data_IF_391795063558
#
_entry.id   IF_391795063558
#
_cell.length_a   1.000
_cell.length_b   1.000
_cell.length_c   1.000
_cell.angle_alpha   90.00
_cell.angle_beta   90.00
_cell.angle_gamma   90.00
#
_symmetry.space_group_name_H-M   'P 1'
#
loop_
_entity.id
_entity.type
_entity.pdbx_description
1 polymer ?
#
# COMPACT_ATOMS: atom_id res chain seq x y z
N UNK A 1 10.07 -16.36 27.97
CA UNK A 1 9.08 -16.07 27.08
C UNK A 1 9.06 -14.94 26.34
N UNK A 2 9.91 -14.28 25.67
CA UNK A 2 10.50 -13.09 25.38
C UNK A 2 9.41 -12.69 23.86
N UNK A 3 8.34 -11.34 24.14
CA UNK A 3 7.58 -10.84 23.58
C UNK A 3 8.64 -9.63 22.46
N UNK A 4 8.86 -10.50 21.62
CA UNK A 4 9.21 -9.37 20.22
C UNK A 4 8.32 -8.28 20.12
N UNK A 5 8.26 -7.30 20.63
CA UNK A 5 7.81 -6.18 20.22
C UNK A 5 7.01 -6.03 18.48
N UNK A 6 6.29 -6.13 17.92
CA UNK A 6 6.18 -6.16 16.72
C UNK A 6 6.67 -5.11 16.52
N UNK A 7 8.03 -5.00 15.46
CA UNK A 7 8.59 -3.82 15.40
C UNK A 7 7.66 -2.96 14.42
N UNK A 8 7.37 -1.57 15.32
CA UNK A 8 6.39 -0.63 14.55
C UNK A 8 6.79 -0.25 12.60
N UNK A 9 5.84 -0.95 11.64
CA UNK A 9 6.18 -0.22 10.70
C UNK A 9 6.09 0.82 10.55
N UNK A 10 7.15 1.92 9.93
CA UNK A 10 6.71 3.28 9.49
C UNK A 10 5.29 3.28 9.10
N UNK A 11 5.15 4.69 8.61
CA UNK A 11 3.72 4.91 7.87
C UNK A 11 4.53 5.34 6.08
N UNK A 12 5.85 5.21 6.10
CA UNK A 12 6.13 5.01 4.76
C UNK A 12 6.44 3.50 4.20
N UNK A 13 6.80 2.98 5.47
CA UNK A 13 6.99 1.33 4.66
C UNK A 13 5.31 0.91 4.63
N UNK A 14 4.77 1.34 5.56
CA UNK A 14 2.75 0.49 5.30
C UNK A 14 2.40 1.32 4.33
N UNK A 15 2.64 2.84 3.74
CA UNK A 15 2.61 3.02 2.53
C UNK A 15 3.12 1.96 1.23
N UNK A 16 4.25 1.79 1.18
CA UNK A 16 4.87 1.19 0.10
C UNK A 16 4.33 -0.39 -0.03
N UNK A 17 4.02 -0.90 0.97
CA UNK A 17 3.09 -2.20 1.47
C UNK A 17 1.76 -2.36 0.43
N UNK A 18 0.96 -1.26 1.22
CA UNK A 18 -0.21 -0.97 0.57
C UNK A 18 0.19 -0.89 -1.07
N UNK A 19 0.79 -0.18 -1.76
CA UNK A 19 0.97 0.35 -3.06
C UNK A 19 1.67 -1.16 -4.02
N UNK A 20 2.30 -1.91 -3.33
CA UNK A 20 2.60 -3.70 -3.38
C UNK A 20 1.14 -4.04 -3.82
N UNK A 21 -0.14 -4.06 -2.72
CA UNK A 21 -1.04 -4.90 -2.61
C UNK A 21 -2.36 -4.41 -3.60
N UNK A 22 -2.10 -3.02 -3.95
CA UNK A 22 -2.91 -2.07 -4.64
C UNK A 22 -2.55 -2.84 -6.51
N UNK A 23 -2.08 -3.81 -7.04
CA UNK A 23 -1.18 -4.23 -7.74
C UNK A 23 -1.63 -5.66 -8.05
N UNK A 24 -3.04 -5.90 -8.73
CA UNK A 24 -4.15 -7.37 -8.92
C UNK A 24 -2.54 -8.15 -9.24
N UNK A 25 -1.68 -8.19 -10.30
CA UNK A 25 -0.69 -9.18 -10.70
C UNK A 25 -0.07 -9.45 -9.57
N UNK A 26 0.55 -8.47 -8.95
CA UNK A 26 1.34 -8.84 -7.54
C UNK A 26 1.00 -10.01 -6.53
N UNK A 27 -0.58 -9.41 -6.39
CA UNK A 27 -1.36 -10.23 -5.66
C UNK A 27 -1.57 -11.47 -5.71
N UNK A 28 -1.88 -11.71 -7.56
CA UNK A 28 -1.71 -13.21 -8.27
C UNK A 28 -0.31 -13.91 -7.66
N UNK A 29 0.73 -13.24 -7.61
CA UNK A 29 2.67 -13.71 -7.64
C UNK A 29 2.32 -14.15 -6.23
N UNK A 30 1.84 -13.45 -5.09
CA UNK A 30 1.79 -13.87 -3.82
C UNK A 30 0.68 -14.86 -3.66
N UNK A 31 -0.51 -14.87 -4.01
CA UNK A 31 -1.29 -15.96 -4.46
C UNK A 31 -0.45 -17.61 -4.42
N UNK A 32 0.15 -17.18 -5.57
CA UNK A 32 0.64 -18.53 -5.92
C UNK A 32 1.78 -18.93 -5.34
N UNK A 33 2.74 -18.08 -4.64
CA UNK A 33 3.83 -17.76 -3.32
C UNK A 33 3.18 -18.33 -2.29
N UNK A 34 2.26 -18.35 -1.42
CA UNK A 34 1.04 -18.68 -0.40
C UNK A 34 1.37 -20.16 -0.51
N UNK A 35 0.11 -20.54 -2.02
CA UNK A 35 -0.23 -21.97 -2.49
C UNK A 35 1.21 -22.73 -2.81
N UNK A 36 2.69 -22.55 -2.85
CA UNK A 36 3.47 -22.88 -3.30
C UNK A 36 5.04 -22.93 -1.95
N UNK A 37 5.64 -23.96 -1.87
CA UNK A 37 6.61 -23.60 -0.60
C UNK A 37 7.68 -22.46 -1.13
N UNK A 38 7.93 -22.45 -2.39
CA UNK A 38 8.90 -21.34 -3.52
C UNK A 38 8.44 -21.57 -4.90
N UNK A 39 8.89 -20.36 -5.30
CA UNK A 39 8.97 -19.67 -6.73
C UNK A 39 9.98 -19.39 -7.53
N UNK A 40 9.86 -19.34 -9.09
CA UNK A 40 11.20 -18.96 -9.39
C UNK A 40 10.24 -17.89 -10.78
N UNK A 41 11.25 -16.67 -11.18
CA UNK A 41 10.39 -15.91 -12.31
C UNK A 41 10.16 -16.92 -13.12
N UNK A 42 10.56 -18.16 -13.63
CA UNK A 42 10.36 -18.72 -14.61
C UNK A 42 9.40 -19.97 -14.90
N UNK A 43 8.67 -20.10 -13.51
CA UNK A 43 7.33 -20.45 -13.05
C UNK A 43 6.32 -19.41 -13.09
N UNK A 44 6.96 -18.13 -12.89
CA UNK A 44 5.55 -17.18 -12.86
C UNK A 44 5.16 -16.50 -14.01
N UNK A 45 6.58 -16.54 -15.19
CA UNK A 45 5.81 -16.81 -16.33
C UNK A 45 5.14 -17.89 -17.31
N UNK A 46 5.04 -19.37 -16.52
CA UNK A 46 4.30 -20.14 -17.20
C UNK A 46 3.34 -20.25 -16.78
N UNK A 47 3.35 -20.15 -15.47
CA UNK A 47 1.80 -20.30 -14.54
C UNK A 47 0.87 -19.13 -14.74
N UNK A 48 1.56 -18.19 -14.19
CA UNK A 48 0.68 -16.78 -14.46
C UNK A 48 0.62 -15.78 -16.06
N UNK A 49 1.44 -16.39 -16.94
CA UNK A 49 1.37 -15.83 -18.11
C UNK A 49 2.28 -14.21 -18.26
N UNK A 50 2.91 -14.24 -17.37
CA UNK A 50 3.39 -13.10 -17.02
C UNK A 50 4.98 -13.07 -17.65
N UNK A 51 5.25 -11.43 -18.26
CA UNK A 51 6.35 -11.75 -19.24
C UNK A 51 7.32 -11.94 -18.36
N UNK A 52 8.88 -12.03 -18.51
CA UNK A 52 9.77 -12.40 -17.84
C UNK A 52 10.58 -11.41 -16.99
N UNK A 53 10.34 -10.09 -17.58
CA UNK A 53 10.80 -8.86 -17.22
C UNK A 53 10.03 -8.29 -16.12
N UNK A 54 8.82 -8.52 -16.23
CA UNK A 54 8.01 -8.23 -15.37
C UNK A 54 7.76 -8.82 -14.07
N UNK A 55 7.66 -10.16 -14.34
CA UNK A 55 8.20 -10.80 -13.01
C UNK A 55 9.16 -11.05 -12.19
N UNK A 56 10.55 -10.69 -13.23
CA UNK A 56 11.29 -10.17 -12.23
C UNK A 56 11.23 -9.12 -11.28
N UNK A 57 10.43 -8.03 -12.11
CA UNK A 57 10.69 -6.78 -11.59
C UNK A 57 9.80 -6.78 -10.42
N UNK A 58 8.44 -7.74 -10.58
CA UNK A 58 7.75 -8.14 -9.18
C UNK A 58 7.94 -8.26 -8.53
N UNK A 59 9.07 -9.71 -8.64
CA UNK A 59 9.16 -10.38 -7.71
C UNK A 59 10.48 -9.43 -6.71
N UNK A 60 11.30 -8.67 -7.23
CA UNK A 60 12.03 -7.87 -6.65
C UNK A 60 11.48 -6.60 -5.82
N UNK A 61 10.40 -5.95 -6.30
CA UNK A 61 9.21 -5.08 -5.28
C UNK A 61 8.75 -5.84 -4.52
N UNK A 62 8.05 -6.74 -4.60
CA UNK A 62 7.94 -7.59 -3.41
C UNK A 62 8.91 -8.34 -2.55
N UNK A 63 10.04 -8.29 -2.97
CA UNK A 63 10.99 -8.57 -1.89
C UNK A 63 11.41 -7.12 -1.05
N UNK A 64 11.84 -5.66 -1.79
CA UNK A 64 12.31 -4.73 -1.10
C UNK A 64 10.94 -4.42 -0.65
N UNK A 65 9.64 -4.71 -0.53
CA UNK A 65 8.93 -4.27 0.30
C UNK A 65 8.27 -5.49 1.77
N UNK A 66 9.45 -6.72 1.68
CA UNK A 66 9.25 -7.39 2.44
C UNK A 66 7.90 -8.60 2.80
N UNK A 67 7.40 -8.79 1.44
CA UNK A 67 6.20 -9.60 0.82
C UNK A 67 6.87 -10.97 0.59
N UNK A 68 7.89 -10.57 0.08
CA UNK A 68 9.00 -12.65 -0.35
C UNK A 68 9.70 -12.29 0.46
N UNK A 69 10.47 -13.56 1.03
CA UNK A 69 11.56 -13.42 1.06
C UNK A 69 12.67 -14.59 -0.33
N UNK A 70 13.82 -13.73 -0.43
CA UNK A 70 14.57 -14.19 -1.62
C UNK A 70 15.44 -15.59 -0.93
N UNK A 71 15.46 -16.66 -1.37
CA UNK A 71 15.90 -17.40 -0.57
C UNK A 71 17.19 -18.14 -1.30
N UNK A 72 17.62 -18.23 -2.39
CA UNK A 72 18.70 -18.13 -3.50
C UNK A 72 18.64 -16.94 -4.82
N UNK A 73 19.96 -16.80 -5.21
CA UNK A 73 20.24 -15.76 -5.86
C UNK A 73 20.66 -16.31 -7.66
N UNK A 74 20.52 -17.75 -7.69
CA UNK A 74 20.75 -17.83 -9.11
C UNK A 74 20.38 -19.77 -9.12
N UNK A 75 19.15 -19.83 -9.99
CA UNK A 75 18.18 -19.01 -10.27
C UNK A 75 17.19 -18.28 -8.79
N UNK A 76 17.09 -17.05 -9.32
CA UNK A 76 16.48 -16.44 -8.12
C UNK A 76 15.26 -17.08 -7.29
N UNK A 77 15.20 -18.17 -6.31
CA UNK A 77 13.93 -18.37 -5.76
C UNK A 77 13.46 -17.26 -4.57
N UNK A 78 12.08 -17.55 -4.53
CA UNK A 78 11.53 -16.60 -3.23
C UNK A 78 9.92 -17.73 -2.97
N UNK A 79 10.19 -17.20 -1.27
CA UNK A 79 8.87 -17.40 -0.76
C UNK A 79 8.00 -16.41 -0.03
N UNK A 80 6.96 -16.48 -0.26
CA UNK A 80 6.01 -15.88 0.71
C UNK A 80 6.36 -15.53 1.85
N UNK A 81 6.35 -14.11 2.42
CA UNK A 81 6.59 -14.10 3.88
C UNK A 81 4.97 -14.21 4.53
N UNK A 82 4.92 -14.78 5.85
CA UNK A 82 3.99 -15.15 6.17
C UNK A 82 2.88 -13.76 7.23
N UNK A 83 1.93 -13.18 6.87
CA UNK A 83 1.70 -12.00 7.25
C UNK A 83 0.06 -12.12 7.18
N UNK A 84 -0.61 -10.88 8.17
CA UNK A 84 -1.98 -11.02 8.50
C UNK A 84 -2.04 -9.79 7.97
N UNK A 85 -3.09 -8.92 7.52
CA UNK A 85 -3.58 -7.58 7.23
C UNK A 85 -5.10 -7.78 7.92
N UNK A 86 -4.99 -7.11 9.18
CA UNK A 86 -6.66 -7.15 10.14
C UNK A 86 -7.13 -5.60 9.59
N UNK A 87 -8.06 -5.65 9.26
CA UNK A 87 -8.95 -4.46 8.77
C UNK A 87 -9.81 -4.38 9.97
N UNK A 88 -9.57 -3.46 11.07
CA UNK A 88 -10.67 -3.11 12.02
C UNK A 88 -11.64 -1.82 11.57
N UNK A 89 -12.91 -2.06 11.67
CA UNK A 89 -14.08 -1.09 11.62
C UNK A 89 -14.04 -0.34 12.17
N UNK A 90 -14.11 -0.30 13.71
CA UNK A 90 -13.95 0.42 14.91
C UNK A 90 -13.11 1.18 14.74
N UNK A 91 -11.73 1.38 14.25
CA UNK A 91 -10.90 2.16 14.10
C UNK A 91 -10.97 3.01 12.63
N UNK A 92 -11.64 2.20 11.95
CA UNK A 92 -11.53 3.41 10.40
C UNK A 92 -13.06 4.03 10.95
N UNK A 93 -13.81 3.52 11.62
CA UNK A 93 -15.11 4.79 12.24
C UNK A 93 -14.60 5.34 13.06
N UNK A 94 -13.20 5.41 14.26
CA UNK A 94 -12.93 6.40 14.92
C UNK A 94 -11.85 7.44 14.03
N UNK A 95 -11.25 6.79 13.28
CA UNK A 95 -10.43 7.37 12.39
C UNK A 95 -11.48 8.58 11.53
N UNK A 96 -11.98 8.08 10.61
CA UNK A 96 -13.22 8.95 10.06
C UNK A 96 -13.96 9.71 11.00
N UNK A 97 -14.06 9.12 12.19
CA UNK A 97 -15.13 10.37 12.94
C UNK A 97 -14.25 11.36 13.65
N UNK A 98 -12.85 11.50 13.72
CA UNK A 98 -12.05 12.68 14.48
C UNK A 98 -11.53 13.51 12.95
N UNK A 99 -11.39 13.04 11.89
CA UNK A 99 -11.69 13.60 10.47
C UNK A 99 -12.79 14.05 10.29
N UNK A 100 -14.05 13.90 10.63
CA UNK A 100 -15.74 14.59 10.77
C UNK A 100 -16.22 14.71 11.81
N UNK A 101 -15.25 15.07 12.59
CA UNK A 101 -15.36 16.51 13.98
C UNK A 101 -14.58 17.65 13.38
N UNK A 102 -13.41 17.58 12.43
CA UNK A 102 -13.31 18.49 12.39
C UNK A 102 -13.55 19.52 10.59
N UNK A 103 -14.07 18.30 9.88
CA UNK A 103 -15.15 18.78 8.98
C UNK A 103 -16.65 19.48 9.57
N UNK A 104 -17.02 18.91 10.72
CA UNK A 104 -17.81 19.58 11.87
C UNK A 104 -17.67 20.99 12.11
N UNK A 105 -16.36 21.26 12.68
CA UNK A 105 -15.74 22.03 13.31
C UNK A 105 -15.70 23.31 12.39
N UNK A 106 -14.95 22.90 10.90
CA UNK A 106 -14.98 23.88 9.86
C UNK A 106 -16.58 24.06 9.62
N UNK A 107 -17.54 23.24 9.41
CA UNK A 107 -18.89 23.81 8.78
C UNK A 107 -19.70 24.78 9.70
N UNK A 108 -19.13 24.39 10.99
CA UNK A 108 -19.91 24.92 11.88
C UNK A 108 -19.66 26.58 12.08
N UNK A 109 -18.06 26.71 11.97
CA UNK A 109 -17.49 28.23 11.92
C UNK A 109 -17.41 28.90 10.88
N UNK A 110 -17.70 28.54 9.32
CA UNK A 110 -17.41 28.94 8.27
C UNK A 110 -18.60 28.72 7.26
N UNK A 111 -19.80 27.70 7.94
CA UNK A 111 -21.06 27.20 7.16
C UNK A 111 -20.25 25.86 6.15
N UNK A 112 -21.52 25.48 5.64
CA UNK A 112 -21.13 24.42 4.28
C UNK A 112 -20.09 24.68 3.19
N UNK A 113 -20.89 25.70 2.92
CA UNK A 113 -20.24 26.29 1.54
C UNK A 113 -18.72 26.41 1.23
N UNK A 114 -18.30 26.49 2.48
CA UNK A 114 -16.46 26.28 2.30
C UNK A 114 -15.99 24.58 2.14
N UNK A 115 -16.71 23.77 2.41
CA UNK A 115 -16.28 22.51 1.94
C UNK A 115 -16.45 22.71 0.43
N UNK A 116 -17.22 23.04 -0.73
CA UNK A 116 -17.22 23.24 -1.85
C UNK A 116 -16.17 23.98 -2.30
N UNK A 117 -15.74 25.33 -1.27
CA UNK A 117 -14.70 26.22 -1.96
C UNK A 117 -13.46 25.74 -1.36
N UNK A 118 -13.30 24.78 -0.81
CA UNK A 118 -11.83 23.93 -0.36
C UNK A 118 -11.98 22.59 -1.51
N UNK A 119 -12.94 22.07 -1.85
CA UNK A 119 -12.76 20.87 -2.89
C UNK A 119 -12.70 21.97 -4.33
N UNK A 120 -13.04 23.11 -4.69
CA UNK A 120 -12.80 24.03 -5.74
C UNK A 120 -11.47 24.09 -6.23
N UNK A 121 -10.75 24.72 -5.04
CA UNK A 121 -9.57 24.61 -5.01
C UNK A 121 -8.30 24.21 -5.38
N UNK A 122 -8.63 22.54 -4.62
CA UNK A 122 -8.26 21.54 -4.70
C UNK A 122 -8.13 20.68 -6.16
N UNK A 123 -8.97 20.91 -6.67
CA UNK A 123 -9.40 20.26 -7.95
C UNK A 123 -8.40 20.91 -9.08
N UNK A 124 -8.36 22.30 -8.74
CA UNK A 124 -7.63 23.62 -9.35
C UNK A 124 -5.91 23.92 -9.04
N UNK A 125 -5.46 22.71 -8.06
CA UNK A 125 -4.37 22.59 -7.47
C UNK A 125 -3.53 20.90 -7.98
N UNK A 126 -4.70 20.42 -8.27
CA UNK A 126 -4.32 18.94 -9.15
C UNK A 126 -4.28 18.99 -10.35
N UNK A 127 -5.13 19.99 -11.15
CA UNK A 127 -4.70 20.44 -12.45
C UNK A 127 -3.45 21.13 -12.80
N UNK A 128 -3.34 21.49 -11.83
CA UNK A 128 -1.97 22.61 -12.17
C UNK A 128 -2.41 24.16 -12.65
N UNK A 129 -3.25 24.81 -12.56
CA UNK A 129 -4.01 25.54 -12.14
C UNK A 129 -3.55 26.68 -11.20
N UNK A 130 -3.55 26.32 -9.81
CA UNK A 130 -3.17 26.63 -8.76
C UNK A 130 -1.75 25.77 -8.08
N UNK A 131 -1.09 26.64 -7.30
CA UNK A 131 0.36 26.24 -7.12
C UNK A 131 -0.07 26.82 -5.72
N UNK A 132 0.39 25.15 -4.47
CA UNK A 132 0.39 25.96 -3.18
C UNK A 132 1.63 26.44 -3.02
N UNK A 133 2.14 27.50 -1.77
CA UNK A 133 2.75 27.97 -1.38
C UNK A 133 2.88 28.12 0.29
N UNK A 134 3.29 27.36 0.65
CA UNK A 134 3.23 27.42 2.29
C UNK A 134 3.61 28.49 2.92
N UNK A 135 3.36 29.12 3.29
CA UNK A 135 3.78 30.55 4.18
C UNK A 135 4.73 30.11 5.37
N UNK A 136 5.87 30.62 5.49
CA UNK A 136 7.03 30.50 6.75
C UNK A 136 6.56 31.17 7.71
#
# INVERSE_FOLDING_TARGET
>A
MSTTDPASLSRKQLQEIGEQLANDRKLEILTYAAAHKQLTVSELKRELDLPHSTAHEYCRELHEAGLLDRLQEKPATYAAVDFSIELSLDKIASAVKEESQTLEYVTQRYGAEILEEVVALWDEIESGELTYREAS
#
